data_IF_538357345022
#
_entry.id   IF_538357345022
#
_cell.length_a   1.000
_cell.length_b   1.000
_cell.length_c   1.000
_cell.angle_alpha   90.00
_cell.angle_beta   90.00
_cell.angle_gamma   90.00
#
_symmetry.space_group_name_H-M   'P 1'
#
loop_
_entity.id
_entity.type
_entity.pdbx_description
1 polymer ?
#
# COMPACT_ATOMS: atom_id res chain seq x y z
N UNK A 1 -9.27 -52.11 -32.73
CA UNK A 1 -8.81 -51.70 -32.07
C UNK A 1 -9.22 -50.46 -31.73
N UNK A 2 -9.73 -49.97 -29.96
CA UNK A 2 -9.68 -49.19 -29.36
C UNK A 2 -9.27 -48.13 -29.21
N UNK A 3 -9.44 -47.08 -29.57
CA UNK A 3 -8.73 -45.67 -29.39
C UNK A 3 -8.25 -45.28 -28.05
N UNK A 4 -7.12 -44.73 -28.19
CA UNK A 4 -6.47 -43.89 -26.51
C UNK A 4 -7.32 -43.08 -26.09
N UNK A 5 -8.15 -43.46 -24.87
CA UNK A 5 -9.25 -42.70 -24.27
C UNK A 5 -8.03 -41.70 -23.56
N UNK A 6 -8.44 -40.50 -24.11
CA UNK A 6 -7.52 -39.09 -23.46
C UNK A 6 -8.25 -38.87 -22.16
N UNK A 7 -7.59 -38.93 -21.18
CA UNK A 7 -8.01 -38.82 -19.94
C UNK A 7 -7.08 -37.25 -19.79
N UNK A 8 -7.63 -36.24 -19.31
CA UNK A 8 -7.13 -35.45 -18.82
C UNK A 8 -6.07 -35.14 -17.84
N UNK A 9 -5.35 -33.94 -17.78
CA UNK A 9 -4.13 -34.82 -16.59
C UNK A 9 -4.73 -33.55 -15.48
N UNK A 10 -5.75 -32.68 -15.32
CA UNK A 10 -6.06 -32.13 -14.54
C UNK A 10 -7.68 -32.57 -14.01
N UNK A 11 -7.69 -32.46 -12.65
CA UNK A 11 -8.99 -33.05 -11.88
C UNK A 11 -10.17 -31.99 -12.50
N UNK A 12 -11.30 -33.10 -13.08
CA UNK A 12 -12.59 -32.74 -13.28
C UNK A 12 -13.18 -31.72 -11.94
N UNK A 13 -13.75 -30.48 -12.83
CA UNK A 13 -14.12 -29.42 -11.65
C UNK A 13 -15.11 -29.98 -10.25
N UNK A 14 -15.30 -29.70 -9.42
CA UNK A 14 -16.24 -30.07 -8.41
C UNK A 14 -17.94 -30.33 -9.29
N UNK A 15 -17.91 -31.12 -9.41
CA UNK A 15 -19.58 -31.91 -10.16
C UNK A 15 -20.19 -30.81 -9.49
N UNK A 16 -20.42 -31.21 -7.56
CA UNK A 16 -21.24 -31.18 -6.74
C UNK A 16 -22.07 -29.41 -6.83
N UNK A 17 -20.84 -28.44 -7.38
CA UNK A 17 -21.02 -26.81 -7.70
C UNK A 17 -21.80 -26.61 -8.23
N UNK A 18 -21.19 -27.07 -9.46
CA UNK A 18 -21.61 -27.09 -11.19
C UNK A 18 -22.99 -27.27 -11.55
N UNK A 19 -23.27 -28.15 -11.10
CA UNK A 19 -24.58 -28.53 -11.06
C UNK A 19 -25.82 -27.90 -10.77
N UNK A 20 -25.42 -27.01 -9.48
CA UNK A 20 -26.69 -26.08 -8.98
C UNK A 20 -26.45 -24.52 -9.39
N UNK A 21 -25.41 -24.16 -10.47
CA UNK A 21 -25.40 -22.92 -11.29
C UNK A 21 -25.99 -23.03 -13.01
N UNK A 22 -27.12 -23.73 -12.92
CA UNK A 22 -27.75 -23.35 -13.97
C UNK A 22 -28.65 -21.92 -14.22
N UNK A 23 -28.92 -21.48 -15.66
CA UNK A 23 -29.58 -20.41 -15.67
C UNK A 23 -30.73 -20.38 -14.91
N UNK A 24 -31.58 -21.16 -15.21
CA UNK A 24 -32.82 -21.43 -14.44
C UNK A 24 -32.45 -20.87 -12.78
N UNK A 25 -31.85 -21.68 -12.32
CA UNK A 25 -31.18 -21.87 -10.66
C UNK A 25 -30.87 -20.40 -10.10
N UNK A 26 -29.91 -19.58 -11.36
CA UNK A 26 -29.49 -18.07 -11.00
C UNK A 26 -30.65 -17.47 -11.09
N UNK A 27 -31.69 -17.45 -12.13
CA UNK A 27 -32.66 -16.57 -12.08
C UNK A 27 -33.43 -16.57 -11.26
N UNK A 28 -33.86 -17.32 -10.68
CA UNK A 28 -34.51 -17.48 -9.16
C UNK A 28 -34.11 -17.26 -7.86
N UNK A 29 -32.77 -17.68 -8.39
CA UNK A 29 -31.91 -16.85 -7.21
C UNK A 29 -31.84 -18.00 -6.28
N UNK A 30 -31.95 -19.48 -6.64
CA UNK A 30 -31.49 -20.56 -5.52
C UNK A 30 -29.94 -21.26 -6.19
N UNK A 31 -29.50 -20.40 -6.83
CA UNK A 31 -27.86 -21.02 -6.55
C UNK A 31 -27.38 -20.89 -5.04
N UNK A 32 -26.39 -21.71 -4.55
CA UNK A 32 -25.64 -21.52 -3.32
C UNK A 32 -24.67 -20.06 -3.31
N UNK A 33 -24.68 -19.54 -2.38
CA UNK A 33 -23.95 -18.60 -2.04
C UNK A 33 -22.67 -19.30 -1.73
N UNK A 34 -21.25 -18.49 -1.76
CA UNK A 34 -20.55 -18.78 -1.50
C UNK A 34 -20.19 -19.09 0.19
N UNK A 35 -19.20 -20.23 0.59
CA UNK A 35 -19.32 -20.47 1.55
C UNK A 35 -19.50 -19.54 2.46
N UNK A 36 -19.08 -19.08 3.86
CA UNK A 36 -19.01 -18.29 5.18
C UNK A 36 -17.66 -18.20 5.28
N UNK A 37 -16.87 -17.34 5.05
CA UNK A 37 -15.22 -17.44 5.44
C UNK A 37 -14.92 -17.71 6.93
N UNK A 38 -14.07 -19.25 6.90
CA UNK A 38 -13.75 -19.57 7.88
C UNK A 38 -13.14 -18.61 8.62
N UNK A 39 -13.68 -18.65 10.47
CA UNK A 39 -13.36 -17.51 11.49
C UNK A 39 -11.97 -18.16 12.48
N UNK A 40 -12.00 -19.11 12.22
CA UNK A 40 -11.42 -20.19 13.04
C UNK A 40 -10.02 -20.92 12.83
N UNK A 41 -9.50 -21.97 12.18
CA UNK A 41 -8.49 -22.40 11.39
C UNK A 41 -9.10 -22.93 10.23
N UNK A 42 -7.75 -23.24 9.28
CA UNK A 42 -7.81 -23.51 8.01
C UNK A 42 -5.92 -24.04 7.88
N UNK A 43 -6.31 -25.05 6.90
CA UNK A 43 -5.32 -25.94 5.93
C UNK A 43 -4.77 -25.29 5.11
N UNK A 44 -3.68 -24.71 5.25
CA UNK A 44 -3.04 -24.32 3.69
C UNK A 44 -1.55 -25.09 3.55
N UNK A 45 -1.44 -25.85 2.54
CA UNK A 45 -0.54 -26.38 1.74
C UNK A 45 0.22 -27.26 2.90
N UNK A 46 -0.67 -27.91 3.86
CA UNK A 46 -0.56 -28.71 5.01
C UNK A 46 0.01 -28.41 6.16
N UNK A 47 -0.47 -26.67 6.70
CA UNK A 47 0.36 -25.87 7.78
C UNK A 47 -1.42 -25.58 7.84
N UNK A 48 -1.41 -25.41 9.16
CA UNK A 48 -2.44 -25.21 10.31
C UNK A 48 -2.22 -23.53 10.55
N UNK A 49 -3.02 -22.64 9.93
CA UNK A 49 -3.28 -21.37 10.29
C UNK A 49 -4.92 -21.04 10.94
N UNK A 50 -4.46 -19.74 11.58
CA UNK A 50 -5.20 -19.54 12.32
C UNK A 50 -5.88 -18.26 11.85
N UNK A 51 -6.94 -17.43 12.00
CA UNK A 51 -7.38 -16.52 11.31
C UNK A 51 -7.15 -14.99 12.06
N UNK A 52 -7.29 -15.02 13.48
CA UNK A 52 -6.49 -14.11 14.18
C UNK A 52 -4.90 -13.81 14.36
N UNK A 53 -4.22 -15.26 13.62
CA UNK A 53 -2.87 -15.39 13.38
C UNK A 53 -2.42 -13.62 13.11
N UNK A 54 -0.93 -13.25 13.79
CA UNK A 54 -0.21 -12.25 13.23
C UNK A 54 0.12 -13.07 11.87
N UNK A 55 0.34 -12.30 11.13
CA UNK A 55 0.84 -12.58 9.45
C UNK A 55 2.08 -13.43 9.53
N UNK A 56 2.91 -12.40 10.58
CA UNK A 56 4.12 -13.27 10.89
C UNK A 56 3.91 -13.85 12.49
N UNK A 57 4.37 -15.08 12.23
CA UNK A 57 4.48 -15.89 13.35
C UNK A 57 5.55 -15.89 14.51
N UNK A 58 5.63 -15.13 15.39
CA UNK A 58 6.61 -14.94 16.61
C UNK A 58 7.53 -16.55 16.55
N UNK A 59 9.18 -16.26 16.83
CA UNK A 59 10.01 -17.19 16.60
C UNK A 59 9.69 -18.33 17.78
N UNK A 60 9.10 -17.84 18.76
CA UNK A 60 8.67 -18.88 19.79
C UNK A 60 7.59 -19.63 19.97
N UNK A 61 6.39 -19.25 18.79
CA UNK A 61 5.52 -20.08 18.45
C UNK A 61 6.18 -21.19 17.48
N UNK A 62 7.47 -21.19 17.20
CA UNK A 62 8.17 -21.98 16.44
C UNK A 62 9.20 -22.58 17.17
N UNK A 63 9.46 -22.55 18.28
CA UNK A 63 10.05 -23.44 19.38
C UNK A 63 11.55 -22.88 19.20
N UNK A 64 11.81 -21.77 18.59
CA UNK A 64 12.91 -21.02 17.77
C UNK A 64 13.11 -19.59 19.16
N UNK A 65 14.22 -20.00 20.16
CA UNK A 65 14.45 -18.63 21.00
C UNK A 65 15.43 -17.54 20.08
N UNK A 66 14.51 -16.27 20.85
CA UNK A 66 14.40 -15.02 19.85
C UNK A 66 15.98 -14.56 20.65
N UNK A 67 17.19 -14.04 19.26
CA UNK A 67 18.07 -13.52 19.58
C UNK A 67 18.45 -12.48 19.95
N UNK A 68 17.22 -11.59 20.22
CA UNK A 68 17.29 -9.84 19.68
C UNK A 68 16.18 -9.52 20.96
N UNK A 69 16.00 -8.64 21.46
CA UNK A 69 15.21 -7.73 22.42
C UNK A 69 14.10 -7.71 22.21
N UNK A 70 12.74 -7.43 22.80
CA UNK A 70 11.44 -6.76 22.58
C UNK A 70 11.74 -5.60 21.93
N UNK A 71 11.87 -4.74 22.23
CA UNK A 71 12.38 -3.22 21.63
C UNK A 71 13.59 -3.38 21.57
N UNK A 72 14.02 -2.88 19.65
CA UNK A 72 15.20 -2.86 18.88
C UNK A 72 14.66 -2.02 18.22
N UNK A 73 15.91 -1.73 17.15
CA UNK A 73 16.30 -0.80 15.90
C UNK A 73 16.21 -1.96 14.60
N UNK A 74 15.37 -2.23 14.05
CA UNK A 74 15.38 -3.02 12.83
C UNK A 74 16.61 -3.24 11.81
N UNK A 75 17.27 -1.81 11.71
CA UNK A 75 17.93 -2.18 10.79
C UNK A 75 19.33 -2.12 12.02
N UNK A 76 18.91 -1.74 12.73
CA UNK A 76 20.64 -2.37 13.85
C UNK A 76 20.59 -3.81 13.93
N UNK A 77 19.63 -4.14 14.81
CA UNK A 77 19.61 -6.05 14.63
C UNK A 77 19.59 -6.36 13.46
N UNK A 78 19.39 -6.42 12.20
CA UNK A 78 19.91 -7.11 10.52
C UNK A 78 21.13 -6.44 10.73
N UNK A 79 21.82 -5.63 10.52
CA UNK A 79 23.25 -5.66 10.57
C UNK A 79 23.89 -6.05 11.10
N UNK A 80 23.57 -6.65 12.66
CA UNK A 80 24.85 -7.17 13.52
C UNK A 80 24.29 -8.71 13.29
N UNK A 81 22.97 -9.33 12.50
CA UNK A 81 22.79 -10.66 12.49
C UNK A 81 23.53 -10.81 10.88
N UNK A 82 23.83 -9.77 10.08
CA UNK A 82 24.65 -9.71 8.73
C UNK A 82 26.27 -9.83 9.49
N UNK A 83 26.35 -9.58 9.93
CA UNK A 83 28.19 -9.35 10.27
C UNK A 83 28.17 -10.81 11.46
N UNK A 84 27.39 -11.44 12.14
CA UNK A 84 27.22 -12.93 12.78
C UNK A 84 27.40 -14.27 11.96
N UNK A 85 26.08 -13.41 10.80
CA UNK A 85 26.45 -14.92 9.78
C UNK A 85 27.79 -15.40 9.16
N UNK A 86 28.63 -13.82 8.43
CA UNK A 86 29.67 -13.45 8.10
C UNK A 86 31.00 -14.22 8.83
N UNK A 87 30.40 -13.70 10.22
CA UNK A 87 31.70 -14.55 11.03
C UNK A 87 31.81 -15.76 11.31
N UNK A 88 30.46 -16.19 11.56
CA UNK A 88 30.07 -17.91 11.48
C UNK A 88 30.55 -18.50 9.71
N UNK A 89 30.47 -17.75 9.13
CA UNK A 89 31.09 -18.54 7.66
C UNK A 89 32.33 -18.72 8.12
N UNK A 90 32.77 -17.55 7.85
CA UNK A 90 34.33 -17.50 8.15
C UNK A 90 35.15 -18.47 8.93
N UNK A 91 34.30 -18.67 10.25
CA UNK A 91 34.08 -19.85 11.39
C UNK A 91 34.47 -21.36 10.17
N UNK A 92 33.47 -21.11 9.78
CA UNK A 92 33.33 -22.67 9.25
C UNK A 92 34.41 -22.88 8.25
N UNK A 93 34.84 -21.76 7.43
CA UNK A 93 36.17 -22.06 6.18
C UNK A 93 37.15 -22.42 7.21
N UNK A 94 37.55 -22.16 8.24
CA UNK A 94 38.59 -22.19 8.78
C UNK A 94 38.67 -23.77 9.34
N UNK A 95 37.33 -24.26 9.80
CA UNK A 95 36.56 -25.59 9.76
C UNK A 95 37.31 -26.16 9.16
N UNK A 96 37.06 -26.03 7.95
CA UNK A 96 37.02 -27.09 6.11
C UNK A 96 38.17 -27.42 6.60
N UNK A 97 39.45 -26.15 6.27
CA UNK A 97 40.62 -26.34 5.83
C UNK A 97 41.49 -26.99 7.03
N UNK A 98 40.91 -26.61 8.19
CA UNK A 98 42.14 -27.59 9.15
C UNK A 98 41.07 -28.98 9.43
N UNK A 99 39.86 -29.01 9.44
CA UNK A 99 39.85 -30.55 9.96
C UNK A 99 38.11 -30.57 9.59
N UNK A 100 38.05 -31.13 8.20
CA UNK A 100 36.42 -31.15 7.01
C UNK A 100 35.89 -32.33 7.30
N UNK A 101 36.13 -33.47 8.28
CA UNK A 101 35.65 -33.97 9.21
C UNK A 101 35.01 -33.66 10.75
N UNK A 102 35.11 -33.05 11.02
CA UNK A 102 34.87 -32.63 12.20
C UNK A 102 33.11 -32.38 12.62
N UNK A 103 32.76 -32.62 13.67
CA UNK A 103 31.47 -32.07 14.01
C UNK A 103 31.36 -30.78 14.17
N UNK A 104 32.19 -29.95 14.27
CA UNK A 104 32.37 -28.58 14.36
C UNK A 104 31.65 -28.05 13.03
N UNK A 105 31.76 -28.68 12.33
CA UNK A 105 31.33 -28.38 11.08
C UNK A 105 29.79 -28.25 10.64
N UNK A 106 29.37 -29.42 11.07
CA UNK A 106 27.58 -29.69 11.24
C UNK A 106 26.77 -28.92 12.44
N UNK A 107 27.82 -28.43 13.35
CA UNK A 107 27.30 -27.34 14.82
C UNK A 107 27.02 -26.02 13.76
N UNK A 108 28.40 -25.56 13.27
CA UNK A 108 28.50 -24.47 12.44
C UNK A 108 27.55 -24.01 11.68
N UNK A 109 27.42 -25.17 10.55
CA UNK A 109 25.86 -25.45 9.90
C UNK A 109 24.76 -25.11 10.34
N UNK A 110 24.34 -25.84 11.34
CA UNK A 110 22.57 -25.12 11.94
C UNK A 110 23.07 -24.16 12.32
N UNK A 111 23.96 -23.53 12.88
CA UNK A 111 24.38 -22.13 13.53
C UNK A 111 23.84 -21.06 12.53
N UNK A 112 24.40 -21.32 11.58
CA UNK A 112 24.01 -20.61 10.25
C UNK A 112 22.70 -20.46 9.92
N UNK A 113 22.11 -21.94 9.76
CA UNK A 113 20.88 -22.07 9.35
C UNK A 113 19.94 -21.03 10.69
N UNK A 114 20.24 -20.88 11.71
CA UNK A 114 19.55 -20.54 12.73
C UNK A 114 19.53 -19.18 12.43
N UNK A 115 20.56 -18.54 12.47
CA UNK A 115 20.97 -17.08 12.08
C UNK A 115 19.81 -16.16 10.66
N UNK A 116 20.00 -17.77 9.72
CA UNK A 116 19.22 -17.15 8.39
C UNK A 116 17.71 -17.32 9.14
N UNK A 117 17.44 -17.75 9.55
CA UNK A 117 15.92 -18.08 10.28
C UNK A 117 15.76 -16.70 10.83
N UNK A 118 16.60 -16.40 11.89
CA UNK A 118 16.18 -14.99 12.55
C UNK A 118 16.33 -14.03 11.30
N UNK A 119 16.79 -13.53 10.47
CA UNK A 119 16.92 -12.70 9.62
C UNK A 119 16.11 -12.49 8.61
N UNK A 120 15.30 -13.67 8.29
CA UNK A 120 14.03 -13.63 7.22
C UNK A 120 12.94 -13.57 8.11
N UNK A 121 12.93 -13.89 9.53
CA UNK A 121 11.70 -13.12 10.42
C UNK A 121 11.84 -11.42 10.78
N UNK A 122 13.23 -11.10 11.00
CA UNK A 122 13.04 -9.66 11.00
C UNK A 122 13.09 -8.75 9.61
N UNK A 123 13.00 -9.55 8.30
CA UNK A 123 12.83 -8.85 7.45
C UNK A 123 11.17 -8.93 7.20
N UNK A 124 11.09 -10.05 6.93
CA UNK A 124 9.16 -10.15 7.57
C UNK A 124 8.58 -9.38 8.16
N UNK A 125 8.81 -9.14 9.23
CA UNK A 125 8.41 -7.52 10.50
C UNK A 125 8.24 -6.62 9.72
N UNK A 126 9.63 -5.93 8.85
CA UNK A 126 9.59 -5.29 8.26
C UNK A 126 8.31 -4.80 6.93
N UNK A 127 7.55 -6.21 6.60
CA UNK A 127 7.06 -5.93 5.31
C UNK A 127 5.96 -5.09 5.49
N UNK A 128 4.89 -4.84 6.77
CA UNK A 128 3.86 -4.15 6.85
C UNK A 128 4.43 -2.65 6.60
N UNK A 129 5.46 -2.27 7.45
CA UNK A 129 5.86 -0.74 7.60
C UNK A 129 6.08 -0.65 6.17
N UNK A 130 7.16 -1.41 5.30
CA UNK A 130 7.28 -1.23 3.47
C UNK A 130 5.58 -1.28 2.80
N UNK A 131 4.93 -1.85 3.25
CA UNK A 131 3.56 -1.55 2.37
C UNK A 131 2.91 -0.08 2.70
N UNK A 132 3.47 0.14 3.97
CA UNK A 132 2.81 1.49 4.00
C UNK A 132 3.74 2.52 3.51
N UNK A 133 4.75 2.52 3.45
CA UNK A 133 5.76 3.89 2.54
C UNK A 133 5.61 3.66 1.23
N UNK A 134 4.75 2.09 0.50
CA UNK A 134 5.06 2.21 -0.81
C UNK A 134 3.77 3.29 -0.98
N UNK A 135 2.64 2.44 -0.29
CA UNK A 135 1.50 3.30 -0.11
C UNK A 135 1.04 4.73 -0.29
N UNK A 136 1.86 5.25 0.59
CA UNK A 136 2.16 6.75 1.08
C UNK A 136 2.80 6.97 -0.69
N UNK A 137 3.84 6.39 -1.36
CA UNK A 137 4.56 6.83 -2.36
C UNK A 137 3.31 6.80 -3.32
N UNK A 138 2.56 5.86 -3.37
CA UNK A 138 1.80 6.01 -4.72
C UNK A 138 0.69 6.73 -4.42
N UNK A 139 0.03 7.17 -3.42
CA UNK A 139 -0.87 8.37 -3.54
C UNK A 139 0.04 9.91 -3.38
N UNK A 140 1.36 10.13 -3.15
CA UNK A 140 1.46 11.12 -3.72
C UNK A 140 2.41 11.26 -5.42
N UNK A 141 2.45 10.10 -5.84
CA UNK A 141 2.32 10.39 -7.08
C UNK A 141 1.07 10.21 -7.53
N UNK A 142 -0.03 9.65 -7.33
CA UNK A 142 -1.71 10.48 -7.61
C UNK A 142 -2.00 11.62 -7.46
N UNK A 143 -1.79 12.13 -6.48
CA UNK A 143 -1.68 14.02 -5.89
C UNK A 143 -1.22 14.42 -7.01
N UNK A 144 0.78 14.33 -7.55
CA UNK A 144 0.90 15.44 -8.35
C UNK A 144 -0.22 15.14 -9.54
N UNK A 145 0.09 13.61 -10.28
CA UNK A 145 -0.87 13.78 -11.27
C UNK A 145 -1.59 14.36 -11.82
N UNK A 146 -2.72 14.76 -10.46
CA UNK A 146 -4.17 15.25 -10.79
C UNK A 146 -3.97 16.25 -10.26
N UNK A 147 -2.86 17.70 -9.73
CA UNK A 147 -2.64 18.68 -9.11
C UNK A 147 -1.71 19.07 -10.95
N UNK A 148 -0.73 18.68 -11.74
CA UNK A 148 -0.39 18.58 -13.29
C UNK A 148 -1.67 18.35 -13.77
N UNK A 149 -2.62 17.66 -13.88
CA UNK A 149 -3.26 17.95 -15.28
C UNK A 149 -4.36 19.06 -14.75
N UNK A 150 -5.00 19.40 -13.32
CA UNK A 150 -5.90 20.52 -13.10
C UNK A 150 -4.92 21.87 -13.71
N UNK A 151 -3.72 21.81 -13.87
CA UNK A 151 -3.12 22.93 -14.00
C UNK A 151 -2.60 22.90 -16.11
N UNK A 152 -2.76 21.82 -16.70
CA UNK A 152 -2.72 21.63 -17.54
C UNK A 152 -3.82 22.57 -18.39
N UNK A 153 -4.98 21.62 -17.45
CA UNK A 153 -6.81 22.63 -17.90
C UNK A 153 -6.89 23.94 -18.02
N UNK A 154 -6.20 24.14 -16.98
CA UNK A 154 -6.36 25.66 -16.21
C UNK A 154 -5.34 26.65 -17.76
N UNK A 155 -4.21 26.20 -17.97
CA UNK A 155 -3.43 26.51 -19.01
C UNK A 155 -4.24 26.43 -20.34
N UNK A 156 -4.98 25.48 -20.63
CA UNK A 156 -5.60 25.35 -22.12
C UNK A 156 -7.04 26.44 -22.02
N UNK A 157 -7.73 26.76 -20.52
CA UNK A 157 -8.84 27.45 -20.76
C UNK A 157 -7.80 28.96 -20.62
N UNK A 158 -7.38 29.36 -20.49
CA UNK A 158 -6.45 30.65 -20.49
C UNK A 158 -6.38 30.96 -21.67
N UNK A 159 -5.99 29.65 -22.52
CA UNK A 159 -5.64 29.98 -24.43
C UNK A 159 -6.86 30.40 -24.70
N UNK A 160 -7.94 29.50 -24.67
CA UNK A 160 -9.17 29.25 -25.26
C UNK A 160 -9.79 30.70 -24.98
N UNK A 161 -10.07 31.35 -23.84
CA UNK A 161 -10.50 32.84 -23.55
C UNK A 161 -9.72 33.67 -24.20
N UNK A 162 -7.95 33.85 -23.98
CA UNK A 162 -7.37 34.58 -25.00
C UNK A 162 -8.02 34.64 -26.19
N UNK A 163 -8.16 33.05 -27.20
CA UNK A 163 -8.17 33.19 -28.57
C UNK A 163 -10.06 33.62 -28.65
N UNK A 164 -10.82 33.06 -28.17
CA UNK A 164 -12.02 34.10 -27.96
C UNK A 164 -11.85 35.70 -28.09
N UNK A 165 -10.86 36.46 -27.05
CA UNK A 165 -11.16 37.61 -26.76
C UNK A 165 -10.40 38.28 -28.10
N UNK A 166 -9.53 37.16 -28.69
CA UNK A 166 -9.02 38.08 -29.92
C UNK A 166 -9.63 37.76 -31.13
N UNK A 167 -10.77 37.04 -31.15
CA UNK A 167 -11.86 36.89 -31.89
C UNK A 167 -12.68 38.14 -32.27
N UNK A 168 -12.86 38.05 -31.04
CA UNK A 168 -14.17 39.46 -30.72
C UNK A 168 -13.45 40.66 -30.93
N UNK A 169 -12.03 40.61 -30.83
CA UNK A 169 -11.62 42.18 -30.83
C UNK A 169 -11.24 42.12 -32.41
N UNK A 170 -11.50 41.13 -33.50
CA UNK A 170 -11.03 41.18 -34.63
C UNK A 170 -12.48 41.25 -35.32
N UNK A 171 -13.65 41.31 -35.03
CA UNK A 171 -14.63 41.39 -35.79
C UNK A 171 -15.06 43.17 -35.89
N UNK A 172 -15.43 43.32 -37.17
CA UNK A 172 -16.04 44.43 -37.86
C UNK A 172 -17.10 45.15 -36.71
N UNK A 173 -16.78 46.53 -36.08
CA UNK A 173 -17.58 47.23 -35.31
C UNK A 173 -19.50 47.14 -36.24
N UNK A 174 -19.28 47.04 -37.37
CA UNK A 174 -20.24 47.37 -38.88
C UNK A 174 -21.09 46.36 -39.19
N UNK A 175 -21.61 45.56 -38.15
CA UNK A 175 -22.99 44.72 -38.49
C UNK A 175 -24.52 45.48 -38.13
N UNK A 176 -25.25 46.07 -39.16
CA UNK A 176 -26.55 46.32 -38.80
C UNK A 176 -26.99 45.41 -38.48
N UNK A 177 -27.31 45.90 -36.76
CA UNK A 177 -28.10 45.29 -35.63
C UNK A 177 -29.89 45.34 -36.38
N UNK A 178 -30.66 44.29 -36.91
CA UNK A 178 -32.08 44.67 -36.79
C UNK A 178 -32.24 44.76 -35.10
N UNK A 179 -32.90 46.02 -34.82
CA UNK A 179 -33.63 46.35 -33.65
C UNK A 179 -33.53 44.89 -32.69
N UNK A 180 -33.27 44.62 -31.99
CA UNK A 180 -33.38 43.63 -31.14
C UNK A 180 -32.18 43.45 -29.37
N UNK A 181 -32.35 43.89 -28.38
CA UNK A 181 -31.24 43.87 -27.49
C UNK A 181 -30.68 42.60 -27.42
N UNK A 182 -29.91 41.86 -27.50
CA UNK A 182 -29.38 40.76 -27.21
C UNK A 182 -27.58 41.18 -26.42
N UNK A 183 -27.97 41.78 -24.95
CA UNK A 183 -27.31 41.75 -24.20
C UNK A 183 -26.79 40.45 -23.90
N UNK A 184 -25.42 39.89 -24.61
CA UNK A 184 -24.64 38.83 -23.43
C UNK A 184 -24.05 39.33 -22.47
N UNK A 185 -24.50 39.09 -21.34
CA UNK A 185 -24.36 39.51 -19.98
C UNK A 185 -23.03 38.69 -19.78
N UNK A 186 -22.11 39.23 -20.06
CA UNK A 186 -20.77 38.06 -19.33
C UNK A 186 -20.49 38.19 -17.80
N UNK A 187 -21.15 37.11 -17.03
CA UNK A 187 -20.93 37.26 -15.54
C UNK A 187 -19.77 36.91 -15.32
N UNK A 188 -18.65 37.24 -14.80
CA UNK A 188 -17.67 36.81 -13.98
C UNK A 188 -17.61 35.63 -13.50
N UNK A 189 -16.92 34.76 -14.13
CA UNK A 189 -17.15 33.08 -13.19
C UNK A 189 -16.54 33.87 -11.77
N UNK A 190 -16.99 33.25 -10.54
CA UNK A 190 -16.40 34.04 -9.77
C UNK A 190 -15.57 33.12 -9.15
N UNK A 191 -14.46 33.52 -9.23
CA UNK A 191 -13.22 32.58 -8.75
C UNK A 191 -13.05 33.15 -7.34
N UNK A 192 -13.70 31.91 -6.75
CA UNK A 192 -13.81 32.18 -5.23
C UNK A 192 -12.41 32.03 -4.49
N UNK A 193 -11.33 33.20 -4.36
CA UNK A 193 -10.00 33.24 -4.17
C UNK A 193 -10.32 32.67 -2.52
N UNK A 194 -9.47 32.03 -2.00
CA UNK A 194 -9.23 32.15 -0.65
C UNK A 194 -9.27 33.09 0.32
N UNK A 195 -9.52 33.05 1.38
CA UNK A 195 -9.77 34.25 2.57
C UNK A 195 -8.42 34.05 2.67
N UNK A 196 -7.50 35.57 2.39
CA UNK A 196 -6.62 35.72 3.19
C UNK A 196 -6.67 37.16 3.84
N UNK A 197 -6.56 36.83 5.31
CA UNK A 197 -7.27 38.15 6.50
C UNK A 197 -5.85 38.37 6.87
N UNK A 198 -6.23 39.50 6.92
CA UNK A 198 -4.37 40.76 7.73
C UNK A 198 -5.40 41.60 7.97
N UNK A 199 -5.33 41.48 9.35
CA UNK A 199 -5.08 42.45 10.96
C UNK A 199 -4.72 44.05 10.81
N UNK A 200 -5.85 44.34 11.83
CA UNK A 200 -5.63 45.60 12.52
C UNK A 200 -5.39 45.22 13.95
N UNK A 201 -4.50 45.55 14.77
CA UNK A 201 -4.60 45.74 16.22
C UNK A 201 -5.28 47.03 17.19
N UNK A 202 -5.38 46.47 18.22
CA UNK A 202 -3.95 47.29 18.86
C UNK A 202 -3.44 46.77 20.35
N UNK A 203 -2.74 46.68 20.50
CA UNK A 203 -1.53 46.57 21.76
C UNK A 203 -1.63 46.08 23.16
N UNK A 204 -1.30 44.69 23.52
CA UNK A 204 -0.75 44.80 25.08
C UNK A 204 -0.75 43.45 25.48
N UNK A 205 0.67 43.65 26.02
CA UNK A 205 0.78 42.37 27.07
C UNK A 205 1.15 40.88 26.13
N UNK A 206 2.66 40.25 26.56
CA UNK A 206 3.09 39.15 26.41
C UNK A 206 2.65 38.16 26.79
N UNK A 207 2.71 36.73 25.67
CA UNK A 207 2.81 35.29 26.50
C UNK A 207 3.00 34.29 25.15
N UNK A 208 4.13 33.74 24.89
CA UNK A 208 4.87 33.05 24.07
C UNK A 208 4.04 31.83 23.89
N UNK A 209 2.88 31.91 23.12
CA UNK A 209 2.36 30.40 22.23
C UNK A 209 2.73 30.10 21.38
N UNK A 210 3.67 28.82 21.40
CA UNK A 210 3.93 27.90 20.63
C UNK A 210 2.95 27.21 19.38
N UNK A 211 3.23 27.56 18.59
CA UNK A 211 2.27 27.07 17.42
C UNK A 211 2.38 25.62 17.44
N UNK A 212 1.73 24.67 18.12
CA UNK A 212 1.39 23.44 17.99
C UNK A 212 0.96 22.58 16.62
N UNK A 213 2.21 22.39 15.69
CA UNK A 213 2.48 21.76 14.90
C UNK A 213 1.16 20.62 14.91
N UNK A 214 0.02 20.28 15.26
CA UNK A 214 -0.63 18.81 15.18
C UNK A 214 -0.46 18.54 14.27
N UNK A 215 0.45 17.11 14.53
CA UNK A 215 0.90 16.10 13.73
C UNK A 215 -0.25 15.51 13.07
N UNK A 216 -0.18 15.27 11.87
CA UNK A 216 -1.54 14.84 11.33
C UNK A 216 -1.45 12.91 11.38
N UNK A 217 -0.47 12.74 11.35
CA UNK A 217 0.58 11.46 11.30
C UNK A 217 -0.25 11.30 12.86
N UNK A 218 -0.17 11.78 13.81
CA UNK A 218 -0.65 11.23 14.82
C UNK A 218 -1.98 10.80 15.06
N UNK A 219 -2.67 12.26 14.19
CA UNK A 219 -4.26 12.24 14.36
C UNK A 219 -4.81 10.83 13.43
N UNK A 220 -4.05 10.97 12.70
CA UNK A 220 -4.40 9.35 12.07
C UNK A 220 -4.04 8.19 12.68
N UNK A 221 -3.25 7.93 13.48
CA UNK A 221 -3.22 6.91 14.48
C UNK A 221 -3.72 6.50 15.18
N UNK A 222 -4.82 7.90 16.13
CA UNK A 222 -5.78 7.66 16.70
C UNK A 222 -6.98 7.30 16.16
N UNK A 223 -7.18 7.55 15.22
CA UNK A 223 -8.54 7.17 14.20
C UNK A 223 -8.71 5.71 13.53
N UNK A 224 -7.22 5.28 13.79
CA UNK A 224 -7.19 3.72 13.55
C UNK A 224 -7.66 2.67 14.81
N UNK A 225 -6.84 3.18 16.09
CA UNK A 225 -6.98 2.96 17.35
C UNK A 225 -8.00 2.89 17.58
N UNK A 226 -8.88 3.79 17.38
CA UNK A 226 -10.98 3.66 17.52
C UNK A 226 -11.34 2.50 16.37
N UNK A 227 -11.19 2.12 15.58
CA UNK A 227 -11.94 1.44 14.21
C UNK A 227 -11.32 -0.18 14.69
N UNK A 228 -10.39 -0.56 16.19
CA UNK A 228 -10.32 -2.16 16.27
C UNK A 228 -11.09 -2.34 17.79
#
# INVERSE_FOLDING_TARGET
MGEPQQVSALPIPPMQYIKEYTDENIRKSLAPKPPVPIKDSYMMFGNQFQCDDLIIRPLETQGIERLHPVQFDHKKELRKLLMSILVNFLDMLDILIRSPGSIRREEKLEDLKLLFVHMHHLINEYRPHQARETLRVMMEVQKRQRLETAERFQKHLERVVEMIQNCLASLPDDLPLPDGTVSVKTEPMDVQEPCTDHHEGPQGAAASVKEATIDKDAAMCGIIDEMT
#
